data_IF_243377856384
#
_entry.id   IF_243377856384
#
_cell.length_a   1.000
_cell.length_b   1.000
_cell.length_c   1.000
_cell.angle_alpha   90.00
_cell.angle_beta   90.00
_cell.angle_gamma   90.00
#
_symmetry.space_group_name_H-M   'P 1'
#
loop_
_entity.id
_entity.type
_entity.pdbx_description
1 polymer ?
#
# COMPACT_ATOMS: atom_id res chain seq x y z
N UNK A 1 28.86 1.16 16.89
CA UNK A 1 28.51 -0.08 15.27
C UNK A 1 27.78 0.34 15.43
N UNK A 2 26.72 0.62 14.13
CA UNK A 2 25.49 0.99 13.60
C UNK A 2 24.84 0.22 13.24
N UNK A 3 23.20 0.27 13.63
CA UNK A 3 22.62 -0.84 12.90
C UNK A 3 21.91 -0.18 11.62
N UNK A 4 22.45 0.44 10.87
CA UNK A 4 22.05 1.00 9.57
C UNK A 4 21.49 0.20 8.42
N UNK A 5 22.42 -0.85 8.46
CA UNK A 5 22.29 -1.95 7.22
C UNK A 5 21.21 -2.70 7.32
N UNK A 6 20.19 -2.88 6.68
CA UNK A 6 18.99 -3.36 6.27
C UNK A 6 17.76 -3.05 6.33
N UNK A 7 17.79 -1.99 6.89
CA UNK A 7 16.21 -1.20 7.01
C UNK A 7 16.06 -0.64 5.51
N UNK A 8 17.10 -0.80 4.94
CA UNK A 8 16.65 0.07 3.30
C UNK A 8 16.76 -0.63 2.68
N UNK A 9 16.46 -1.72 2.40
CA UNK A 9 16.11 -3.06 1.71
C UNK A 9 14.47 -3.13 1.69
N UNK A 10 13.88 -3.51 2.62
CA UNK A 10 12.45 -3.68 3.09
C UNK A 10 11.27 -2.32 2.78
N UNK A 11 12.12 -1.11 2.65
CA UNK A 11 11.83 0.05 2.45
C UNK A 11 11.43 0.21 1.01
N UNK A 12 12.39 -0.35 0.08
CA UNK A 12 12.15 -0.58 -1.86
C UNK A 12 11.50 -1.46 -1.90
N UNK A 13 11.61 -2.97 -1.36
CA UNK A 13 11.04 -3.86 -1.46
C UNK A 13 9.70 -4.45 -1.81
N UNK A 14 9.03 -3.59 -0.89
CA UNK A 14 7.64 -3.42 -1.31
C UNK A 14 6.68 -2.25 -1.80
N UNK A 15 5.81 -2.65 -2.81
CA UNK A 15 4.70 -1.79 -3.67
C UNK A 15 3.53 -2.07 -2.68
N UNK A 16 2.92 -0.64 -2.34
CA UNK A 16 1.49 -0.69 -2.16
C UNK A 16 0.81 -1.82 -3.35
N UNK A 17 -0.34 -2.37 -3.06
CA UNK A 17 -0.85 -3.29 -3.83
C UNK A 17 -2.66 -3.53 -3.29
N UNK A 18 -2.59 -3.16 -2.33
CA UNK A 18 -4.36 -2.87 -1.45
C UNK A 18 -4.37 -2.27 -0.59
N UNK A 19 -5.49 -1.29 -0.72
CA UNK A 19 -5.81 -0.98 0.73
C UNK A 19 -7.32 -1.04 1.46
N UNK A 20 -7.57 -1.35 2.27
CA UNK A 20 -8.66 -1.36 3.33
C UNK A 20 -8.58 -0.75 4.54
N UNK A 21 -9.44 0.53 4.90
CA UNK A 21 -9.17 1.27 5.63
C UNK A 21 -9.18 0.27 6.85
N UNK A 22 -8.79 0.39 8.13
CA UNK A 22 -7.11 1.05 8.46
C UNK A 22 -5.87 0.07 7.97
N UNK A 23 -6.01 -0.53 6.69
CA UNK A 23 -4.89 -1.74 6.09
C UNK A 23 -4.75 -1.05 5.26
N UNK A 24 -2.88 -1.05 5.40
CA UNK A 24 -2.50 -0.93 3.93
C UNK A 24 -1.75 -2.20 3.18
N UNK A 25 -1.59 -2.81 2.18
CA UNK A 25 -0.85 -4.01 1.76
C UNK A 25 -0.07 -3.74 1.29
N UNK A 26 1.38 -4.26 1.26
CA UNK A 26 2.55 -3.99 0.26
C UNK A 26 2.73 -5.60 0.04
N UNK A 27 3.34 -5.86 -1.81
CA UNK A 27 3.70 -6.79 -1.68
C UNK A 27 5.02 -6.94 -2.39
N UNK A 28 5.99 -7.98 -2.51
CA UNK A 28 7.14 -7.86 -3.30
C UNK A 28 6.87 -8.34 -4.12
N UNK A 29 6.18 -9.07 -4.68
CA UNK A 29 5.81 -9.18 -6.11
C UNK A 29 5.34 -7.94 -7.24
N UNK A 30 5.47 -8.56 -8.27
CA UNK A 30 5.09 -7.22 -9.60
C UNK A 30 3.58 -6.78 -9.32
N UNK A 31 2.70 -6.15 -9.05
CA UNK A 31 1.44 -5.80 -9.60
C UNK A 31 0.59 -6.62 -10.00
N UNK A 32 0.91 -7.00 -11.18
CA UNK A 32 0.55 -7.42 -12.30
C UNK A 32 0.68 -8.86 -12.39
N UNK A 33 1.20 -9.38 -10.96
CA UNK A 33 1.63 -10.73 -10.19
C UNK A 33 0.82 -11.08 -9.08
N UNK A 34 0.74 -9.82 -8.48
CA UNK A 34 0.04 -9.99 -6.80
C UNK A 34 -1.76 -10.00 -7.19
N UNK A 35 -2.06 -10.95 -6.50
CA UNK A 35 -3.76 -11.08 -6.48
C UNK A 35 -4.29 -10.87 -5.10
N UNK A 36 -6.08 -10.87 -5.39
CA UNK A 36 -6.88 -11.92 -3.93
C UNK A 36 -7.74 -11.87 -4.53
N UNK A 37 -8.95 -12.55 -3.95
CA UNK A 37 -10.34 -12.87 -4.66
C UNK A 37 -11.04 -11.54 -5.04
N UNK A 38 -11.58 -11.80 -5.92
CA UNK A 38 -12.30 -10.74 -6.65
C UNK A 38 -11.93 -9.37 -7.09
N UNK A 39 -10.52 -9.28 -7.31
CA UNK A 39 -9.61 -8.37 -7.54
C UNK A 39 -10.09 -7.57 -8.77
N UNK A 40 -10.77 -8.70 -9.84
CA UNK A 40 -11.29 -7.86 -11.41
C UNK A 40 -12.60 -7.32 -11.53
N UNK A 41 -13.35 -7.46 -9.63
CA UNK A 41 -14.74 -7.32 -9.90
C UNK A 41 -15.30 -5.60 -9.40
N UNK A 42 -15.67 -4.82 -9.52
CA UNK A 42 -16.43 -3.91 -9.71
C UNK A 42 -17.69 -3.94 -8.80
N UNK A 43 -17.84 -2.87 -7.40
CA UNK A 43 -16.45 -2.62 -7.02
C UNK A 43 -15.80 -3.31 -5.73
N UNK A 44 -14.52 -2.60 -5.97
CA UNK A 44 -13.36 -3.50 -5.19
C UNK A 44 -14.19 -3.74 -3.69
N UNK A 45 -14.66 -2.35 -2.92
CA UNK A 45 -15.12 -2.45 -1.67
C UNK A 45 -16.06 -3.43 -1.37
N UNK A 46 -17.23 -4.27 -2.54
CA UNK A 46 -17.88 -4.72 -1.97
C UNK A 46 -17.38 -6.62 -2.49
N UNK A 47 -16.38 -6.60 -2.99
CA UNK A 47 -15.93 -7.82 -3.56
C UNK A 47 -14.64 -8.54 -3.39
N UNK A 48 -13.49 -7.12 -3.24
CA UNK A 48 -11.96 -7.35 -3.07
C UNK A 48 -11.47 -8.44 -1.69
N UNK A 49 -10.97 -9.24 -1.63
CA UNK A 49 -10.63 -10.27 -0.39
C UNK A 49 -9.15 -9.17 -0.13
N UNK A 50 -8.65 -9.63 0.87
CA UNK A 50 -6.78 -9.09 1.30
C UNK A 50 -5.91 -9.57 0.16
N UNK A 51 -4.83 -9.38 -0.16
CA UNK A 51 -4.15 -9.93 -1.03
C UNK A 51 -3.59 -11.75 -0.69
N UNK A 52 -3.50 -12.35 -1.47
CA UNK A 52 -2.74 -14.06 -1.16
C UNK A 52 -1.69 -13.65 -0.89
N UNK A 53 -1.32 -14.26 0.43
CA UNK A 53 0.57 -14.26 1.12
C UNK A 53 0.67 -15.49 0.77
N UNK A 54 0.51 -16.45 -0.02
CA UNK A 54 1.06 -17.56 -0.59
C UNK A 54 2.77 -17.99 0.23
N UNK A 55 3.57 -17.08 -0.09
CA UNK A 55 4.96 -17.15 0.04
C UNK A 55 5.00 -16.10 1.42
N UNK A 56 6.53 -16.64 1.88
CA UNK A 56 7.08 -16.27 3.75
C UNK A 56 7.27 -14.66 2.77
N UNK A 57 7.31 -13.30 3.83
CA UNK A 57 7.64 -12.66 3.55
C UNK A 57 7.31 -11.35 2.06
N UNK A 58 6.22 -12.15 0.98
CA UNK A 58 5.87 -11.46 0.02
C UNK A 58 4.35 -10.44 0.71
N UNK A 59 3.37 -10.67 1.30
CA UNK A 59 2.42 -9.93 2.80
C UNK A 59 3.14 -8.69 3.79
N UNK A 60 3.65 -7.79 3.54
CA UNK A 60 3.93 -6.75 4.05
C UNK A 60 2.68 -5.82 4.78
N UNK A 61 1.94 -5.57 6.09
CA UNK A 61 0.90 -5.49 6.30
C UNK A 61 1.23 -4.17 7.44
N UNK A 62 0.18 -2.99 7.42
CA UNK A 62 0.36 -1.50 8.20
C UNK A 62 -0.68 -1.08 8.74
N UNK A 63 -0.66 -0.43 9.70
CA UNK A 63 -2.02 0.61 9.77
C UNK A 63 -1.55 2.07 9.45
N UNK A 64 -2.78 2.42 9.60
CA UNK A 64 -2.58 4.51 8.67
C UNK A 64 -3.96 4.51 9.66
N UNK A 65 -3.69 5.85 10.06
CA UNK A 65 -4.90 7.02 10.04
C UNK A 65 -4.17 8.38 8.90
N UNK A 66 -5.55 9.28 8.83
CA UNK A 66 -5.41 10.54 8.39
C UNK A 66 -6.69 11.12 7.62
N UNK A 67 -6.74 11.90 6.79
CA UNK A 67 -7.82 12.52 6.19
C UNK A 67 -7.81 11.96 4.96
N UNK A 68 -7.77 10.69 4.40
CA UNK A 68 -7.28 10.13 3.14
C UNK A 68 -8.12 9.55 3.11
N UNK A 69 -9.13 9.98 1.21
CA UNK A 69 -9.68 8.63 1.16
C UNK A 69 -9.90 7.78 0.34
N UNK A 70 -10.30 6.42 -0.20
CA UNK A 70 -10.15 5.24 -0.71
C UNK A 70 -10.75 5.57 -2.44
N UNK A 71 -10.41 5.14 -3.70
CA UNK A 71 -10.77 5.41 -4.58
C UNK A 71 -12.24 5.99 -4.93
N UNK A 72 -12.89 5.17 -4.15
CA UNK A 72 -14.72 5.04 -4.28
C UNK A 72 -15.05 5.56 -3.48
N UNK A 73 -14.40 6.74 -2.70
CA UNK A 73 -15.20 8.29 -2.30
C UNK A 73 -15.17 9.21 -2.32
N UNK A 74 -15.85 10.15 -1.55
CA UNK A 74 -15.64 11.37 -1.97
C UNK A 74 -16.45 12.30 -3.57
N UNK A 75 -16.52 13.33 -3.75
CA UNK A 75 -17.39 13.78 -4.94
C UNK A 75 -16.90 12.91 -6.60
N UNK A 76 -15.65 13.11 -5.97
CA UNK A 76 -15.10 12.48 -7.70
C UNK A 76 -14.49 10.95 -7.77
N UNK A 77 -15.51 10.18 -6.55
CA UNK A 77 -15.34 8.81 -6.70
C UNK A 77 -16.01 8.07 -7.54
N UNK A 78 -15.38 7.12 -8.20
CA UNK A 78 -16.16 6.19 -8.80
C UNK A 78 -15.31 4.76 -8.37
N UNK A 79 -16.38 4.03 -8.76
CA UNK A 79 -16.45 2.33 -8.26
C UNK A 79 -15.03 1.98 -9.29
N UNK A 80 -14.22 0.97 -8.85
CA UNK A 80 -13.12 0.42 -9.68
C UNK A 80 -12.89 -1.18 -9.04
N UNK A 81 -12.16 -1.48 -10.10
CA UNK A 81 -11.83 -3.04 -9.52
C UNK A 81 -10.37 -2.66 -8.95
N UNK A 82 -10.14 -3.83 -8.31
CA UNK A 82 -8.26 -3.45 -7.28
C UNK A 82 -7.26 -3.50 -8.81
N UNK A 83 -7.90 -4.10 -9.71
CA UNK A 83 -6.81 -4.42 -10.86
C UNK A 83 -6.72 -3.00 -12.05
N UNK A 84 -7.77 -3.01 -11.94
CA UNK A 84 -7.86 -0.90 -12.47
C UNK A 84 -6.49 0.05 -11.62
N UNK A 85 -6.96 0.09 -10.33
CA UNK A 85 -6.20 0.56 -9.15
C UNK A 85 -4.98 0.61 -9.49
N UNK A 86 -4.46 -1.00 -9.79
CA UNK A 86 -3.33 -1.41 -9.38
C UNK A 86 -2.32 -1.46 -10.73
N UNK A 87 -2.88 -0.47 -11.99
CA UNK A 87 -2.82 -0.42 -13.13
C UNK A 87 -2.00 0.97 -13.47
N UNK A 88 -2.84 1.75 -12.49
CA UNK A 88 -2.95 3.50 -12.10
C UNK A 88 -4.20 4.42 -12.68
N UNK A 89 -5.08 3.76 -12.67
CA UNK A 89 -6.27 4.44 -13.20
C UNK A 89 -7.09 5.09 -12.20
N UNK A 90 -6.72 4.94 -11.13
CA UNK A 90 -6.94 5.84 -9.83
C UNK A 90 -6.13 5.34 -8.40
N UNK A 91 -5.74 6.73 -7.61
CA UNK A 91 -4.33 5.98 -6.57
C UNK A 91 -5.71 5.33 -5.76
N UNK A 92 -5.09 4.49 -4.89
CA UNK A 92 -5.26 3.94 -3.20
C UNK A 92 -5.82 5.20 -2.37
N UNK A 93 -5.60 6.08 -2.15
CA UNK A 93 -5.21 7.09 -1.18
C UNK A 93 -5.39 8.11 -1.60
N UNK A 94 -6.07 9.46 -1.47
CA UNK A 94 -6.03 10.48 -1.87
C UNK A 94 -6.62 11.78 -0.60
N UNK A 95 -6.05 12.76 -0.49
CA UNK A 95 -6.86 13.93 -0.14
C UNK A 95 -8.08 14.94 -0.89
N UNK A 96 -9.17 15.14 0.16
CA UNK A 96 -10.45 15.53 -0.60
C UNK A 96 -9.86 17.14 -1.69
N UNK A 97 -10.05 17.42 -2.67
CA UNK A 97 -9.34 18.41 -3.51
C UNK A 97 -9.61 19.88 -2.61
N UNK A 98 -10.65 19.90 -1.87
CA UNK A 98 -10.76 21.28 -0.98
C UNK A 98 -9.82 21.42 0.07
N UNK A 99 -9.21 20.71 0.58
CA UNK A 99 -8.34 21.22 1.69
C UNK A 99 -6.89 21.26 1.64
N UNK A 100 -6.59 21.22 1.00
CA UNK A 100 -5.04 21.38 0.60
C UNK A 100 -4.11 22.71 -0.88
N UNK A 101 -3.27 22.89 -0.77
CA UNK A 101 -2.54 23.66 -2.22
C UNK A 101 -2.21 22.55 -2.81
N UNK A 102 -1.53 21.37 -2.58
CA UNK A 102 -1.03 20.30 -3.25
C UNK A 102 -1.75 19.04 -3.03
N UNK A 103 -2.82 18.63 -3.32
CA UNK A 103 -3.43 17.01 -3.10
C UNK A 103 -2.98 15.85 -2.82
N UNK A 104 -2.33 15.24 -2.28
CA UNK A 104 -1.88 14.20 -1.89
C UNK A 104 -2.18 12.96 -2.97
N UNK A 105 -1.88 12.08 -3.62
CA UNK A 105 -1.77 10.82 -4.06
C UNK A 105 -1.43 10.28 -3.71
N UNK A 106 -2.30 8.56 -3.55
CA UNK A 106 -1.37 7.49 -3.33
C UNK A 106 -1.33 6.37 -4.15
N UNK A 107 -0.55 6.38 -5.74
CA UNK A 107 -0.76 4.95 -6.07
C UNK A 107 -0.29 3.61 -5.83
N UNK A 108 -0.74 2.83 -6.38
CA UNK A 108 -0.16 1.42 -6.49
C UNK A 108 1.35 1.38 -6.73
N UNK A 109 1.49 0.36 -6.25
CA UNK A 109 3.19 0.05 -6.21
C UNK A 109 4.53 1.08 -5.45
N UNK A 110 3.64 2.54 -5.25
CA UNK A 110 4.31 3.14 -3.93
C UNK A 110 5.43 2.54 -3.11
N UNK A 111 6.66 2.75 -2.59
CA UNK A 111 7.52 2.20 -2.24
C UNK A 111 7.05 2.02 -0.40
N UNK A 112 6.79 1.38 0.67
CA UNK A 112 6.45 1.80 2.07
C UNK A 112 7.07 3.48 2.19
N UNK A 113 8.15 3.37 2.24
CA UNK A 113 8.77 4.76 2.78
C UNK A 113 8.06 5.92 1.94
N UNK A 114 7.67 5.80 0.73
CA UNK A 114 7.30 7.12 0.25
C UNK A 114 5.79 6.83 0.34
N UNK A 115 5.12 6.00 0.76
CA UNK A 115 3.51 5.87 1.62
C UNK A 115 3.85 6.58 2.93
N UNK A 116 4.99 6.62 3.54
CA UNK A 116 4.96 6.98 5.22
C UNK A 116 5.16 8.19 5.05
N UNK A 117 5.84 8.99 4.11
CA UNK A 117 5.96 10.61 3.92
C UNK A 117 4.51 10.95 3.31
N UNK A 118 4.05 10.06 1.94
CA UNK A 118 2.56 10.86 1.66
C UNK A 118 1.54 10.87 2.69
N UNK A 119 1.30 9.89 3.63
CA UNK A 119 0.29 9.65 4.79
C UNK A 119 0.76 10.92 5.64
N UNK A 120 1.96 11.39 5.84
CA UNK A 120 2.16 11.72 7.38
C UNK A 120 2.04 13.49 6.55
N UNK A 121 2.30 13.77 5.23
CA UNK A 121 1.86 14.92 4.58
C UNK A 121 0.47 15.31 4.38
N UNK A 122 -0.22 14.38 4.61
CA UNK A 122 -1.65 14.16 4.44
C UNK A 122 -2.24 14.51 6.22
N UNK A 123 -1.12 14.60 6.81
CA UNK A 123 -1.32 15.07 8.27
C UNK A 123 -2.15 13.23 9.65
N UNK A 124 -1.54 12.42 8.68
CA UNK A 124 -2.56 10.86 8.84
C UNK A 124 -0.57 10.24 9.81
N UNK A 125 -1.00 9.59 10.09
CA UNK A 125 0.26 8.68 10.96
C UNK A 125 0.52 6.78 10.10
N UNK A 126 1.37 6.68 9.89
CA UNK A 126 1.74 4.85 9.53
C UNK A 126 2.02 4.55 11.07
N UNK A 127 1.71 3.32 11.32
CA UNK A 127 1.41 2.19 12.30
C UNK A 127 2.48 0.98 11.88
N UNK A 128 3.48 0.98 12.00
CA UNK A 128 4.54 -0.09 11.96
C UNK A 128 4.28 -1.45 12.77
N UNK A 129 4.14 -2.60 12.40
CA UNK A 129 4.19 -4.03 13.42
C UNK A 129 5.28 -3.88 14.20
N UNK A 130 5.12 -4.18 15.58
CA UNK A 130 6.58 -4.40 16.30
C UNK A 130 7.67 -5.34 15.67
N UNK A 131 8.41 -5.29 15.46
CA UNK A 131 9.47 -5.63 15.20
C UNK A 131 9.76 -5.15 13.26
N UNK A 132 9.22 -4.11 12.77
CA UNK A 132 9.91 -3.45 11.57
C UNK A 132 11.23 -3.23 11.15
N UNK A 133 11.62 -2.96 12.52
CA UNK A 133 13.32 -2.75 12.66
C UNK A 133 14.20 -3.99 12.69
N UNK A 134 13.61 -5.15 12.80
CA UNK A 134 14.09 -6.33 12.66
C UNK A 134 13.86 -6.82 11.25
N UNK A 135 13.25 -6.98 10.40
CA UNK A 135 12.98 -7.53 9.11
C UNK A 135 14.02 -7.52 8.74
N UNK A 136 14.96 -8.43 8.44
CA UNK A 136 16.33 -8.79 7.82
C UNK A 136 15.98 -9.39 6.55
N UNK A 137 16.10 -8.70 5.80
CA UNK A 137 16.36 -9.63 4.75
C UNK A 137 17.10 -10.66 4.32
N UNK A 138 16.72 -11.85 4.92
CA UNK A 138 17.83 -12.85 4.87
C UNK A 138 17.83 -12.91 2.66
N UNK A 139 19.31 -13.11 2.40
CA UNK A 139 19.48 -13.26 0.98
C UNK A 139 19.00 -14.25 0.74
N UNK A 140 17.86 -14.60 -0.58
CA UNK A 140 17.72 -15.58 -1.44
C UNK A 140 19.26 -16.23 -1.73
N UNK A 141 18.89 -17.96 -0.80
CA UNK A 141 20.14 -18.53 -1.37
C UNK A 141 19.78 -19.21 -2.57
N UNK A 142 19.54 -18.71 -3.49
CA UNK A 142 19.93 -19.63 -4.17
C UNK A 142 20.91 -20.71 -5.15
N UNK A 143 20.47 -22.20 -4.63
CA UNK A 143 20.63 -23.19 -4.70
C UNK A 143 21.22 -23.27 -6.47
#
# INVERSE_FOLDING_TARGET
>A
MGLTTDLDGARHAYGLCFVRAPWAYFTRLPLDQQWGDGWERVPYEKHAGPPYDDAAQQILTVAFDGPLLPPDAGYDGHARSVNEINRGDAPWLRTQNFISNAPVRIAAGVSLDKFVELVELAGGRVFAPLGWGALRLEPNDVS
#
